data_IF_096929291640
#
_entry.id   IF_096929291640
#
_cell.length_a   1.000
_cell.length_b   1.000
_cell.length_c   1.000
_cell.angle_alpha   90.00
_cell.angle_beta   90.00
_cell.angle_gamma   90.00
#
_symmetry.space_group_name_H-M   'P 1'
#
loop_
_entity.id
_entity.type
_entity.pdbx_description
1 polymer ?
#
# COMPACT_ATOMS: atom_id res chain seq x y z
N UNK A 1 3.81 -7.16 -39.44
CA UNK A 1 3.73 -8.34 -38.63
C UNK A 1 4.15 -9.46 -39.09
N UNK A 2 5.56 -9.62 -38.68
CA UNK A 2 5.85 -11.03 -38.92
C UNK A 2 5.49 -12.14 -38.26
N UNK A 3 5.64 -13.20 -38.95
CA UNK A 3 5.57 -14.68 -38.58
C UNK A 3 6.88 -14.77 -37.28
N UNK A 4 6.44 -15.32 -35.97
CA UNK A 4 7.55 -15.96 -34.89
C UNK A 4 8.42 -16.51 -35.40
N UNK A 5 9.82 -16.01 -35.42
CA UNK A 5 10.99 -17.26 -36.08
C UNK A 5 11.49 -16.23 -37.22
N UNK A 6 10.82 -15.46 -38.24
CA UNK A 6 11.23 -14.52 -39.32
C UNK A 6 11.99 -13.42 -39.45
N UNK A 7 11.99 -12.94 -38.10
CA UNK A 7 12.44 -11.57 -38.28
C UNK A 7 13.89 -11.00 -38.67
N UNK A 8 14.98 -11.78 -39.04
CA UNK A 8 16.03 -11.52 -40.08
C UNK A 8 16.05 -11.65 -41.01
N UNK A 9 14.73 -12.55 -41.24
CA UNK A 9 14.49 -12.67 -43.12
C UNK A 9 13.98 -11.27 -43.64
N UNK A 10 12.93 -10.85 -42.58
CA UNK A 10 12.13 -9.51 -42.49
C UNK A 10 13.02 -8.40 -42.93
N UNK A 11 14.28 -8.18 -41.72
CA UNK A 11 15.11 -7.12 -41.65
C UNK A 11 16.25 -7.08 -42.99
N UNK A 12 16.93 -8.53 -43.23
CA UNK A 12 17.32 -8.59 -44.45
C UNK A 12 17.15 -7.97 -45.71
N UNK A 13 15.70 -8.23 -45.68
CA UNK A 13 14.79 -7.79 -47.10
C UNK A 13 14.57 -6.48 -47.19
N UNK A 14 14.26 -5.87 -46.35
CA UNK A 14 13.69 -4.18 -45.79
C UNK A 14 15.11 -3.94 -45.85
N UNK A 15 16.62 -4.48 -45.74
CA UNK A 15 18.08 -3.76 -45.98
C UNK A 15 18.23 -3.73 -47.44
N UNK A 16 17.89 -5.15 -48.17
CA UNK A 16 18.21 -4.93 -49.77
C UNK A 16 17.13 -4.02 -50.72
N UNK A 17 15.88 -3.87 -50.24
CA UNK A 17 15.11 -2.69 -50.90
C UNK A 17 15.44 -1.41 -50.37
N UNK A 18 16.30 -1.14 -49.16
CA UNK A 18 17.02 -0.07 -48.26
C UNK A 18 17.73 0.70 -49.40
N UNK A 19 18.96 -0.37 -49.78
CA UNK A 19 20.30 0.01 -50.46
C UNK A 19 20.30 0.00 -51.76
N UNK A 20 18.80 -0.55 -52.72
CA UNK A 20 18.60 0.04 -53.66
C UNK A 20 17.79 1.02 -53.52
N UNK A 21 17.60 2.35 -52.81
CA UNK A 21 16.84 3.37 -53.01
C UNK A 21 17.94 4.58 -53.00
N UNK A 22 18.29 4.90 -54.17
CA UNK A 22 19.36 6.60 -54.35
C UNK A 22 19.72 6.91 -53.29
N UNK A 23 18.11 7.42 -52.68
CA UNK A 23 18.03 8.48 -51.49
C UNK A 23 18.94 8.16 -50.27
N UNK A 24 19.10 7.02 -49.95
CA UNK A 24 19.46 6.30 -48.55
C UNK A 24 20.95 5.83 -48.58
N UNK A 25 21.64 6.09 -50.29
CA UNK A 25 23.03 5.69 -50.15
C UNK A 25 24.12 6.12 -49.00
N UNK A 26 23.66 7.16 -48.10
CA UNK A 26 24.65 7.60 -47.45
C UNK A 26 24.06 7.54 -45.67
N UNK A 27 22.63 7.51 -45.70
CA UNK A 27 22.41 6.96 -44.45
C UNK A 27 21.89 5.13 -43.97
N UNK A 28 22.81 4.36 -42.97
CA UNK A 28 22.78 3.46 -42.26
C UNK A 28 21.77 3.18 -41.88
N UNK A 29 20.64 2.24 -42.38
CA UNK A 29 19.67 1.24 -42.13
C UNK A 29 19.36 1.13 -40.36
N UNK A 30 18.72 2.42 -40.01
CA UNK A 30 18.95 2.13 -38.21
C UNK A 30 17.71 1.87 -37.54
N UNK A 31 17.67 0.26 -36.78
CA UNK A 31 16.96 -0.28 -36.60
C UNK A 31 16.95 -0.56 -34.85
N UNK A 32 15.92 -0.61 -34.34
CA UNK A 32 15.88 -0.42 -32.93
C UNK A 32 14.42 -1.55 -33.24
N UNK A 33 14.58 -2.86 -32.22
CA UNK A 33 13.96 -3.48 -32.16
C UNK A 33 12.77 -3.62 -30.96
N UNK A 34 11.42 -2.51 -31.02
CA UNK A 34 10.68 -2.21 -30.58
C UNK A 34 10.52 -3.21 -29.32
N UNK A 35 10.84 -4.64 -28.72
CA UNK A 35 10.87 -5.44 -27.82
C UNK A 35 12.22 -5.55 -27.33
N UNK A 36 13.12 -4.82 -27.73
CA UNK A 36 14.27 -4.29 -26.52
C UNK A 36 14.13 -3.15 -26.46
N UNK A 37 13.40 -2.25 -26.68
CA UNK A 37 12.60 -0.79 -25.67
C UNK A 37 11.95 -1.18 -25.15
N UNK A 38 10.77 -2.19 -25.40
CA UNK A 38 10.06 -2.33 -24.47
C UNK A 38 10.64 -3.01 -23.44
N UNK A 39 11.61 -4.15 -23.29
CA UNK A 39 12.58 -4.84 -22.15
C UNK A 39 13.15 -2.93 -21.56
N UNK A 40 14.01 -2.67 -22.00
CA UNK A 40 14.50 -1.90 -21.19
C UNK A 40 13.37 -0.41 -20.56
N UNK A 41 12.24 -0.54 -20.62
CA UNK A 41 11.35 0.47 -20.20
C UNK A 41 10.49 -0.20 -18.77
N UNK A 42 10.21 -1.55 -19.39
CA UNK A 42 9.41 -2.44 -18.62
C UNK A 42 10.70 -2.70 -16.86
N UNK A 43 11.78 -3.04 -17.16
CA UNK A 43 13.07 -3.08 -16.32
C UNK A 43 13.21 -2.22 -15.25
N UNK A 44 12.98 -0.66 -15.84
CA UNK A 44 12.79 -0.13 -14.65
C UNK A 44 11.71 0.37 -14.03
N UNK A 45 10.69 -0.12 -14.59
CA UNK A 45 8.78 -0.10 -13.88
C UNK A 45 9.28 -1.44 -13.19
N UNK A 46 9.85 -2.15 -13.02
CA UNK A 46 9.83 -3.35 -12.29
C UNK A 46 10.75 -3.01 -10.98
N UNK A 47 11.79 -2.55 -11.13
CA UNK A 47 12.56 -2.05 -10.06
C UNK A 47 11.90 -0.93 -9.23
N UNK A 48 11.26 -0.23 -9.58
CA UNK A 48 10.35 1.12 -9.11
C UNK A 48 9.38 0.37 -8.47
N UNK A 49 8.89 -0.27 -9.11
CA UNK A 49 7.66 -1.12 -8.27
C UNK A 49 7.56 -2.22 -7.35
N UNK A 50 9.27 -3.00 -7.39
CA UNK A 50 9.98 -3.30 -6.32
C UNK A 50 10.27 -2.33 -5.11
N UNK A 51 10.87 -1.77 -6.02
CA UNK A 51 11.56 -0.25 -4.30
C UNK A 51 10.38 0.01 -4.01
N UNK A 52 8.91 0.24 -4.18
CA UNK A 52 7.47 1.01 -4.14
C UNK A 52 6.80 0.33 -2.87
N UNK A 53 7.11 -1.37 -3.39
CA UNK A 53 6.36 -2.08 -2.42
C UNK A 53 7.23 -2.56 -1.27
N UNK A 54 8.35 -2.87 -1.55
CA UNK A 54 9.34 -2.49 -0.02
C UNK A 54 9.24 -1.65 0.78
N UNK A 55 9.01 -0.04 0.78
CA UNK A 55 8.72 0.97 0.99
C UNK A 55 7.51 1.13 1.72
N UNK A 56 6.53 0.52 1.12
CA UNK A 56 5.23 0.34 1.43
C UNK A 56 4.91 -0.58 2.44
N UNK A 57 5.92 -2.02 2.17
CA UNK A 57 5.60 -3.03 3.44
C UNK A 57 6.35 -2.29 4.90
N UNK A 58 7.26 -1.65 4.51
CA UNK A 58 8.09 -1.36 6.33
C UNK A 58 7.58 -0.22 6.78
N UNK A 59 7.01 0.97 6.08
CA UNK A 59 5.48 1.67 6.02
C UNK A 59 4.66 1.55 6.89
N UNK A 60 3.97 0.62 6.39
CA UNK A 60 2.99 -0.43 7.36
C UNK A 60 3.39 -1.03 8.41
N UNK A 61 4.46 -1.67 8.65
CA UNK A 61 5.24 -1.97 9.72
C UNK A 61 5.54 -0.63 11.11
N UNK A 62 6.37 -0.06 10.58
CA UNK A 62 6.33 1.14 10.91
C UNK A 62 5.16 1.97 11.65
N UNK A 63 3.63 2.07 11.14
CA UNK A 63 2.83 2.32 11.26
C UNK A 63 2.01 1.27 12.03
N UNK A 64 2.05 0.30 12.25
CA UNK A 64 1.64 -0.88 13.02
C UNK A 64 2.21 -0.75 14.23
N UNK A 65 3.60 -0.31 14.52
CA UNK A 65 4.33 -0.29 15.61
C UNK A 65 3.60 1.11 16.12
N UNK A 66 3.75 2.16 15.56
CA UNK A 66 3.23 3.44 16.41
C UNK A 66 1.97 3.57 16.73
N UNK A 67 1.01 3.07 16.01
CA UNK A 67 -0.23 2.52 16.35
C UNK A 67 -0.37 1.98 17.98
N UNK A 68 -0.06 0.80 17.50
CA UNK A 68 0.99 0.03 18.98
C UNK A 68 1.37 0.48 20.23
N UNK A 69 2.13 1.54 19.70
CA UNK A 69 2.51 1.91 20.93
C UNK A 69 1.36 3.09 21.81
N UNK A 70 0.75 3.32 20.54
CA UNK A 70 -0.21 4.63 21.37
C UNK A 70 -1.48 3.61 22.12
N UNK A 71 -1.81 2.65 21.58
CA UNK A 71 -2.80 1.73 22.13
C UNK A 71 -2.05 1.35 23.45
N UNK A 72 -1.37 1.02 23.54
CA UNK A 72 -0.20 0.76 24.89
C UNK A 72 -0.46 1.48 25.59
N UNK A 73 0.25 2.49 25.65
CA UNK A 73 0.56 3.67 26.56
C UNK A 73 -1.34 4.70 27.41
N UNK A 74 -2.22 4.35 25.90
CA UNK A 74 -3.70 5.16 26.16
C UNK A 74 -4.45 4.17 27.08
N UNK A 75 -3.69 2.62 26.89
CA UNK A 75 -4.32 1.60 27.92
C UNK A 75 -3.81 1.57 29.41
N UNK A 76 -2.25 1.79 29.37
CA UNK A 76 -1.85 2.10 30.32
C UNK A 76 -2.17 3.53 31.27
N UNK A 77 -2.57 4.60 30.62
CA UNK A 77 -3.00 5.50 31.28
C UNK A 77 -4.97 5.28 31.99
N UNK A 78 -5.36 4.34 31.58
CA UNK A 78 -6.79 4.50 31.41
C UNK A 78 -7.01 3.14 32.32
N UNK A 79 -6.05 2.26 32.85
CA UNK A 79 -6.00 1.19 33.12
C UNK A 79 -6.57 1.17 34.91
N UNK A 80 -6.66 2.09 35.68
CA UNK A 80 -6.60 2.94 36.81
C UNK A 80 -8.30 2.61 36.94
N UNK A 81 -8.87 3.53 35.93
CA UNK A 81 -10.20 3.98 35.65
C UNK A 81 -11.03 2.88 35.48
N UNK A 82 -10.63 1.97 34.39
CA UNK A 82 -11.14 0.80 33.69
C UNK A 82 -11.38 -0.29 34.80
N UNK A 83 -10.05 -0.64 35.64
CA UNK A 83 -9.94 -1.58 36.72
C UNK A 83 -11.02 -1.44 37.75
N UNK A 84 -11.53 -0.02 38.35
CA UNK A 84 -12.56 0.07 38.65
C UNK A 84 -14.22 0.43 38.76
N UNK A 85 -14.41 0.68 37.13
CA UNK A 85 -15.52 0.44 36.61
C UNK A 85 -15.75 -1.28 36.29
N UNK A 86 -14.26 -2.03 36.36
CA UNK A 86 -14.65 -3.68 35.97
C UNK A 86 -15.26 -4.27 37.28
N UNK A 87 -14.67 -3.74 38.58
CA UNK A 87 -15.29 -3.75 39.86
C UNK A 87 -16.71 -3.40 39.97
N UNK A 88 -16.94 -2.25 40.23
CA UNK A 88 -18.24 -1.88 39.93
C UNK A 88 -19.35 -3.00 39.02
N UNK A 89 -18.73 -3.36 37.69
CA UNK A 89 -19.97 -4.41 37.29
C UNK A 89 -19.56 -3.99 36.04
N UNK A 90 -19.02 -3.06 35.20
CA UNK A 90 -19.46 -2.95 33.85
C UNK A 90 -18.75 -4.02 32.93
N UNK A 91 -19.62 -3.99 31.84
CA UNK A 91 -19.43 -5.39 30.65
C UNK A 91 -18.07 -5.24 30.05
N UNK A 92 -17.78 -6.38 30.04
CA UNK A 92 -16.40 -6.03 29.12
C UNK A 92 -16.20 -5.17 27.85
N UNK A 93 -17.74 -6.11 27.20
CA UNK A 93 -17.87 -5.02 26.04
C UNK A 93 -17.57 -3.37 25.94
N UNK A 94 -18.28 -2.86 27.06
CA UNK A 94 -18.13 -1.37 27.12
C UNK A 94 -16.71 -0.92 27.11
N UNK A 95 -15.70 -1.63 28.09
CA UNK A 95 -14.87 -0.72 27.94
C UNK A 95 -14.10 -1.45 26.50
N UNK A 96 -14.42 -2.72 26.12
CA UNK A 96 -13.69 -2.79 24.63
C UNK A 96 -14.04 -1.36 23.84
N UNK A 97 -15.16 -1.15 23.92
CA UNK A 97 -15.91 0.02 22.62
C UNK A 97 -15.22 1.60 23.09
N UNK A 98 -15.57 1.51 25.00
CA UNK A 98 -14.43 2.85 25.17
C UNK A 98 -12.93 3.11 24.69
N UNK A 99 -12.16 2.07 24.91
CA UNK A 99 -10.81 1.51 24.26
C UNK A 99 -10.94 1.72 22.89
N UNK A 100 -11.97 1.40 22.34
CA UNK A 100 -11.38 1.12 20.63
C UNK A 100 -12.07 3.06 19.62
N UNK A 101 -12.96 3.56 20.52
CA UNK A 101 -13.69 4.55 19.77
C UNK A 101 -12.85 5.83 19.36
N UNK A 102 -11.34 5.90 20.18
CA UNK A 102 -10.44 6.59 20.14
C UNK A 102 -9.87 7.01 18.49
N UNK A 103 -9.50 5.16 18.45
CA UNK A 103 -8.75 4.93 16.91
C UNK A 103 -9.73 5.14 16.23
N UNK A 104 -10.91 4.62 16.29
CA UNK A 104 -11.73 4.30 14.97
C UNK A 104 -12.06 6.36 14.83
N UNK A 105 -11.98 7.46 15.76
CA UNK A 105 -12.38 8.25 15.31
C UNK A 105 -10.68 8.81 14.68
N UNK A 106 -9.52 8.63 14.72
CA UNK A 106 -8.32 9.10 14.58
C UNK A 106 -8.56 8.44 12.90
N UNK A 107 -8.77 6.81 12.67
CA UNK A 107 -8.53 6.27 11.50
C UNK A 107 -9.97 7.23 10.79
N UNK A 108 -11.11 7.10 10.91
CA UNK A 108 -11.78 7.87 9.90
C UNK A 108 -11.42 9.16 9.55
N UNK A 109 -10.83 10.43 10.19
CA UNK A 109 -10.12 11.79 9.84
C UNK A 109 -9.20 10.91 8.93
N UNK A 110 -8.60 10.39 9.32
CA UNK A 110 -7.05 9.76 8.56
C UNK A 110 -7.71 9.50 7.28
N UNK A 111 -8.51 8.58 6.24
CA UNK A 111 -9.23 7.92 5.36
C UNK A 111 -9.93 9.32 4.85
N UNK A 112 -10.77 10.37 5.65
CA UNK A 112 -11.25 11.44 5.05
C UNK A 112 -9.68 12.73 4.45
N UNK A 113 -8.96 12.18 4.50
CA UNK A 113 -7.69 12.82 4.32
C UNK A 113 -7.06 12.45 2.86
N UNK A 114 -6.90 11.03 3.26
CA UNK A 114 -5.92 10.35 2.65
C UNK A 114 -6.71 9.95 1.46
N UNK A 115 -8.02 9.50 1.33
CA UNK A 115 -8.50 9.74 -0.12
C UNK A 115 -8.68 10.80 -1.21
N UNK A 116 -8.69 11.72 -0.67
CA UNK A 116 -8.65 12.94 -2.13
C UNK A 116 -7.15 13.38 -2.36
N UNK A 117 -5.72 13.23 -1.43
CA UNK A 117 -4.89 13.31 -1.45
C UNK A 117 -4.79 11.86 -2.52
N UNK A 118 -4.94 10.37 -2.74
CA UNK A 118 -4.48 9.68 -2.88
C UNK A 118 -4.54 9.55 -4.73
N UNK A 119 -6.11 10.36 -4.71
CA UNK A 119 -6.85 10.34 -5.96
C UNK A 119 -6.17 11.37 -6.60
N UNK A 120 -5.89 12.48 -6.18
CA UNK A 120 -5.27 13.54 -6.63
C UNK A 120 -3.51 13.18 -7.44
N UNK A 121 -3.11 12.42 -6.73
CA UNK A 121 -1.68 11.54 -6.60
C UNK A 121 -1.82 10.87 -8.09
N UNK A 122 -2.73 9.85 -7.75
CA UNK A 122 -3.37 8.20 -8.79
C UNK A 122 -3.64 9.61 -10.12
N UNK A 123 -4.52 10.17 -10.25
CA UNK A 123 -4.94 11.21 -11.36
C UNK A 123 -3.67 11.82 -12.43
N UNK A 124 -2.92 12.12 -11.47
CA UNK A 124 -1.80 12.82 -11.64
C UNK A 124 -0.33 12.34 -12.19
N UNK A 125 -0.46 10.96 -11.59
CA UNK A 125 0.39 10.08 -12.24
C UNK A 125 -0.19 9.55 -13.42
N UNK A 126 -1.19 8.63 -13.42
CA UNK A 126 -1.76 8.05 -14.72
C UNK A 126 -1.92 8.99 -16.02
N UNK A 127 -2.07 10.04 -15.77
CA UNK A 127 -1.98 11.26 -16.88
C UNK A 127 -0.68 11.60 -17.91
N UNK A 128 0.81 10.47 -16.97
CA UNK A 128 1.77 10.51 -17.74
C UNK A 128 1.82 9.50 -18.58
N UNK A 129 0.75 8.45 -19.16
CA UNK A 129 0.89 7.57 -19.72
C UNK A 129 -0.20 7.78 -20.10
N UNK A 130 0.01 7.25 -22.06
CA UNK A 130 -0.55 7.15 -23.25
C UNK A 130 -1.56 5.95 -22.92
N UNK A 131 -1.51 4.94 -22.00
CA UNK A 131 -2.62 4.09 -21.98
C UNK A 131 -2.91 4.12 -20.19
N UNK A 132 -3.54 4.47 -19.47
CA UNK A 132 -3.80 4.27 -18.13
C UNK A 132 -4.75 3.68 -17.93
N UNK A 133 -4.81 3.29 -16.77
CA UNK A 133 -5.99 2.35 -16.02
C UNK A 133 -7.51 3.19 -15.51
N UNK A 134 -8.19 3.05 -15.62
CA UNK A 134 -9.62 3.76 -15.05
C UNK A 134 -9.30 3.09 -13.29
N UNK A 135 -9.12 3.94 -12.57
CA UNK A 135 -9.38 4.37 -11.31
C UNK A 135 -10.87 3.80 -10.85
N UNK A 136 -10.93 2.18 -10.42
CA UNK A 136 -11.91 1.63 -9.82
C UNK A 136 -11.97 2.27 -8.52
N UNK A 137 -13.49 2.10 -7.72
CA UNK A 137 -13.38 2.37 -6.24
C UNK A 137 -12.95 1.03 -5.49
N UNK A 138 -12.94 0.05 -6.27
CA UNK A 138 -12.35 -1.02 -4.85
C UNK A 138 -10.35 -1.13 -4.69
N UNK A 139 -9.91 0.06 -6.09
CA UNK A 139 -8.55 0.24 -5.57
C UNK A 139 -7.90 1.23 -4.46
N UNK A 140 -9.10 1.55 -3.61
CA UNK A 140 -9.31 2.56 -2.71
C UNK A 140 -9.85 1.53 -1.54
N UNK A 141 -11.26 0.57 -1.45
CA UNK A 141 -11.98 -0.14 -0.71
C UNK A 141 -11.07 -0.89 -0.21
N UNK A 142 -10.30 -1.89 -0.83
CA UNK A 142 -9.69 -3.28 -0.31
C UNK A 142 -8.15 -2.37 0.60
N UNK A 143 -7.65 -1.48 0.58
CA UNK A 143 -6.16 -1.34 1.22
C UNK A 143 -7.46 -0.34 2.65
N UNK A 144 -8.20 0.58 2.56
CA UNK A 144 -9.51 0.64 3.51
C UNK A 144 -9.63 -0.58 4.31
N UNK A 145 -10.19 -1.18 4.32
CA UNK A 145 -10.44 -2.30 4.55
C UNK A 145 -9.39 -3.19 5.19
N UNK A 146 -8.11 -3.28 4.40
CA UNK A 146 -7.16 -3.78 5.31
C UNK A 146 -6.77 -3.01 6.42
N UNK A 147 -6.24 -1.84 6.30
CA UNK A 147 -6.34 -1.07 7.65
C UNK A 147 -6.94 -1.15 9.15
N UNK A 148 -8.29 -1.09 8.01
CA UNK A 148 -9.29 -1.19 9.24
C UNK A 148 -9.19 -2.52 9.98
N UNK A 149 -9.31 -3.56 9.45
CA UNK A 149 -8.45 -5.18 9.85
C UNK A 149 -7.32 -4.95 10.67
N UNK A 150 -6.30 -4.27 10.58
CA UNK A 150 -5.28 -4.03 11.25
C UNK A 150 -5.36 -3.09 12.68
N UNK A 151 -6.32 -2.43 12.31
CA UNK A 151 -6.82 -1.75 13.53
C UNK A 151 -7.36 -2.61 14.68
N UNK A 152 -8.67 -3.25 14.66
CA UNK A 152 -9.36 -3.99 14.75
C UNK A 152 -8.48 -5.23 15.93
N UNK A 153 -7.57 -5.50 14.79
CA UNK A 153 -6.60 -6.99 15.34
C UNK A 153 -5.99 -6.37 16.35
N UNK A 154 -5.04 -5.03 16.30
CA UNK A 154 -4.36 -4.48 17.10
C UNK A 154 -4.30 -3.98 18.38
N UNK A 155 -5.87 -3.20 18.39
CA UNK A 155 -6.23 -2.91 19.37
C UNK A 155 -7.30 -4.47 20.52
N UNK A 156 -7.73 -5.24 19.72
CA UNK A 156 -8.80 -6.19 20.29
C UNK A 156 -7.21 -7.01 20.91
N UNK A 157 -6.40 -6.91 20.24
CA UNK A 157 -4.91 -8.31 21.05
C UNK A 157 -5.13 -7.50 22.59
N UNK A 158 -4.60 -6.33 22.47
CA UNK A 158 -4.22 -5.13 23.87
C UNK A 158 -5.29 -5.01 24.75
N UNK A 159 -6.75 -5.06 24.17
CA UNK A 159 -7.66 -5.01 25.12
C UNK A 159 -8.30 -6.43 25.76
N UNK A 160 -7.57 -7.47 24.96
CA UNK A 160 -7.92 -9.03 25.87
C UNK A 160 -6.41 -9.22 26.58
N UNK A 161 -5.59 -8.20 26.21
CA UNK A 161 -4.28 -8.77 27.50
C UNK A 161 -4.65 -7.63 28.91
N UNK A 162 -4.84 -6.60 28.40
CA UNK A 162 -5.56 -5.59 29.34
C UNK A 162 -6.80 -6.37 30.54
N UNK A 163 -7.65 -6.70 29.96
CA UNK A 163 -8.92 -7.65 30.17
C UNK A 163 -8.67 -8.35 31.17
N UNK A 164 -7.48 -9.15 30.42
CA UNK A 164 -7.14 -10.96 31.33
C UNK A 164 -5.86 -10.80 32.54
N UNK A 165 -5.37 -9.11 32.48
CA UNK A 165 -4.43 -8.84 33.38
C UNK A 165 -5.20 -9.07 34.93
N UNK A 166 -4.84 -9.92 36.00
CA UNK A 166 -5.86 -10.18 37.04
C UNK A 166 -5.65 -8.53 37.61
N UNK A 167 -6.91 -7.84 38.00
CA UNK A 167 -6.25 -6.34 39.15
C UNK A 167 -6.14 -6.52 40.03
N UNK A 168 -5.48 -7.77 40.54
CA UNK A 168 -4.98 -8.05 42.27
C UNK A 168 -3.26 -7.76 42.07
N UNK A 169 -2.88 -7.81 40.84
CA UNK A 169 -1.32 -7.07 40.29
C UNK A 169 -0.79 -5.56 40.75
N UNK A 170 -2.19 -5.42 39.74
CA UNK A 170 -2.26 -3.54 39.65
C UNK A 170 -2.26 -2.95 41.15
N UNK A 171 -2.60 -3.13 42.09
CA UNK A 171 -2.70 -3.20 43.06
C UNK A 171 -1.57 -3.14 44.11
N UNK A 172 -0.47 -4.02 43.91
CA UNK A 172 0.48 -4.82 44.91
C UNK A 172 2.01 -3.90 44.46
N UNK A 173 2.10 -3.52 43.08
CA UNK A 173 2.92 -2.42 42.75
C UNK A 173 3.76 -1.19 43.50
N UNK A 174 2.78 -0.78 44.08
CA UNK A 174 2.83 0.29 45.36
C UNK A 174 3.44 -0.65 46.97
#
# INVERSE_FOLDING_TARGET
KTKPGMVDQAINTVKAEWEKNPSAKDLPLDYSFMDEQYALQHKKQHELQTAFNSFTSLSVIIAALGLFSMAAYQAALRKKEMSIRKVLGASVQLLFIQLNKPFFKLFLVGIGIALPIAYLLMNKWLSNFAYHIQLSWWSFLIPIFCIFILILVSISFQSIKVAKTNPIDSLRDE
#
